data_IF_687398901918
#
_entry.id   IF_687398901918
#
_cell.length_a   1.000
_cell.length_b   1.000
_cell.length_c   1.000
_cell.angle_alpha   90.00
_cell.angle_beta   90.00
_cell.angle_gamma   90.00
#
_symmetry.space_group_name_H-M   'P 1'
#
loop_
_entity.id
_entity.type
_entity.pdbx_description
1 polymer ?
#
# COMPACT_ATOMS: atom_id res chain seq x y z
N UNK A 1 -40.39 -26.60 -24.15
CA UNK A 1 -39.64 -25.48 -24.14
C UNK A 1 -39.98 -24.97 -22.90
N UNK A 2 -38.54 -24.60 -22.60
CA UNK A 2 -38.11 -23.97 -20.87
C UNK A 2 -36.60 -24.05 -20.96
N UNK A 3 -36.94 -22.61 -22.16
CA UNK A 3 -35.21 -22.09 -21.44
C UNK A 3 -35.01 -21.62 -20.56
N UNK A 4 -34.24 -22.36 -19.48
CA UNK A 4 -33.87 -21.64 -18.30
C UNK A 4 -32.99 -20.63 -18.47
N UNK A 5 -33.72 -19.60 -18.01
CA UNK A 5 -33.12 -17.60 -18.00
C UNK A 5 -32.04 -18.21 -16.69
N UNK A 6 -30.39 -18.03 -16.95
CA UNK A 6 -29.63 -18.14 -16.24
C UNK A 6 -29.76 -16.63 -15.91
N UNK A 7 -29.55 -16.30 -14.44
CA UNK A 7 -29.06 -15.27 -13.73
C UNK A 7 -27.74 -14.37 -14.29
N UNK A 8 -28.41 -13.21 -14.98
CA UNK A 8 -27.29 -12.39 -15.02
C UNK A 8 -26.13 -12.12 -13.71
N UNK A 9 -25.00 -12.53 -13.43
CA UNK A 9 -24.68 -12.09 -12.47
C UNK A 9 -24.40 -11.01 -12.30
N UNK A 10 -25.04 -9.98 -11.91
CA UNK A 10 -24.78 -8.38 -11.53
C UNK A 10 -23.53 -8.13 -10.80
N UNK A 11 -22.95 -8.86 -10.02
CA UNK A 11 -21.96 -8.86 -9.01
C UNK A 11 -20.54 -8.95 -9.89
N UNK A 12 -20.42 -9.60 -11.18
CA UNK A 12 -19.32 -8.55 -12.36
C UNK A 12 -19.73 -7.84 -12.97
N UNK A 13 -20.77 -7.04 -13.19
CA UNK A 13 -20.70 -5.37 -14.04
C UNK A 13 -20.45 -4.34 -12.43
N UNK A 14 -20.88 -4.44 -11.50
CA UNK A 14 -20.89 -3.73 -10.56
C UNK A 14 -19.33 -3.47 -10.36
N UNK A 15 -18.83 -5.14 -10.08
CA UNK A 15 -16.95 -4.87 -9.84
C UNK A 15 -16.24 -4.21 -11.13
N UNK A 16 -16.99 -4.39 -12.43
CA UNK A 16 -15.93 -3.95 -13.56
C UNK A 16 -16.46 -2.13 -13.94
N UNK A 17 -17.28 -1.66 -13.07
CA UNK A 17 -18.15 -0.44 -13.37
C UNK A 17 -17.62 0.52 -12.29
N UNK A 18 -17.25 -0.28 -10.73
CA UNK A 18 -16.36 0.52 -9.40
C UNK A 18 -14.68 0.36 -9.97
N UNK A 19 -14.39 -0.57 -11.20
CA UNK A 19 -12.98 -0.54 -11.38
C UNK A 19 -12.66 0.32 -12.50
N UNK A 20 -13.53 0.96 -13.35
CA UNK A 20 -13.79 1.71 -13.95
C UNK A 20 -13.68 3.12 -13.57
N UNK A 21 -14.54 3.28 -12.92
CA UNK A 21 -14.82 4.80 -11.90
C UNK A 21 -13.74 4.96 -10.81
N UNK A 22 -12.76 3.97 -10.34
CA UNK A 22 -11.43 4.41 -9.70
C UNK A 22 -10.97 4.41 -10.13
N UNK A 23 -10.55 4.12 -11.93
CA UNK A 23 -9.49 3.75 -12.85
C UNK A 23 -9.29 5.92 -13.27
N UNK A 24 -11.13 6.24 -13.45
CA UNK A 24 -11.11 7.74 -13.91
C UNK A 24 -10.86 8.85 -12.98
N UNK A 25 -10.78 8.51 -11.79
CA UNK A 25 -10.27 9.55 -10.65
C UNK A 25 -8.74 8.93 -10.25
N UNK A 26 -7.97 7.97 -10.49
CA UNK A 26 -6.76 7.94 -10.10
C UNK A 26 -6.07 7.71 -11.31
N UNK A 27 -5.02 9.26 -11.11
CA UNK A 27 -4.06 10.05 -12.60
C UNK A 27 -2.72 8.51 -12.65
N UNK A 28 -2.59 7.83 -13.34
CA UNK A 28 -1.31 6.98 -13.92
C UNK A 28 -0.08 7.64 -12.78
N UNK A 29 0.22 8.86 -12.75
CA UNK A 29 1.32 9.50 -11.50
C UNK A 29 1.47 9.51 -10.19
N UNK A 30 -0.29 8.96 -9.98
CA UNK A 30 -0.28 8.64 -8.37
C UNK A 30 -0.75 6.85 -7.88
N UNK A 31 -0.93 6.71 -9.26
CA UNK A 31 -1.02 4.83 -9.23
C UNK A 31 0.99 4.93 -9.25
N UNK A 32 1.75 5.56 -9.75
CA UNK A 32 3.24 5.50 -9.76
C UNK A 32 3.49 5.79 -8.22
N UNK A 33 3.30 7.22 -7.90
CA UNK A 33 3.63 7.37 -6.14
C UNK A 33 3.09 6.15 -5.78
N UNK A 34 2.33 5.87 -5.18
CA UNK A 34 1.63 4.53 -4.03
C UNK A 34 2.34 3.46 -4.46
N UNK A 35 2.39 2.78 -5.83
CA UNK A 35 3.52 2.11 -5.92
C UNK A 35 4.88 2.00 -5.33
N UNK A 36 5.62 3.44 -6.01
CA UNK A 36 6.77 3.70 -5.00
C UNK A 36 6.70 3.38 -3.31
N UNK A 37 6.30 4.59 -3.14
CA UNK A 37 6.07 4.56 -1.42
C UNK A 37 5.88 3.23 -0.83
N UNK A 38 4.53 2.24 -1.44
CA UNK A 38 4.68 1.12 -1.01
C UNK A 38 5.87 -0.16 -0.90
N UNK A 39 6.49 0.19 -2.21
CA UNK A 39 7.70 -1.02 -2.69
C UNK A 39 9.02 -0.45 -1.78
N UNK A 40 9.16 1.01 -1.57
CA UNK A 40 10.23 1.60 -0.24
C UNK A 40 9.79 1.06 1.20
N UNK A 41 8.38 0.96 1.42
CA UNK A 41 7.94 0.36 2.70
C UNK A 41 8.42 -0.87 2.99
N UNK A 42 7.70 -1.72 1.80
CA UNK A 42 8.00 -3.16 1.59
C UNK A 42 9.82 -3.74 1.97
N UNK A 43 10.59 -2.92 1.21
CA UNK A 43 11.82 -3.35 1.09
C UNK A 43 12.50 -2.59 2.70
N UNK A 44 12.11 -1.48 3.06
CA UNK A 44 12.46 -1.21 4.55
C UNK A 44 12.11 -2.85 5.47
N UNK A 45 10.79 -2.54 5.11
CA UNK A 45 10.39 -3.72 6.24
C UNK A 45 10.94 -5.08 6.36
N UNK A 46 11.10 -5.60 4.73
CA UNK A 46 12.21 -6.35 4.78
C UNK A 46 13.42 -6.25 5.35
N UNK A 47 14.30 -5.36 5.67
CA UNK A 47 15.64 -4.87 6.10
C UNK A 47 15.34 -5.16 7.51
N UNK A 48 14.45 -5.10 7.99
CA UNK A 48 14.28 -4.67 9.74
C UNK A 48 13.88 -6.16 9.29
N UNK A 49 12.81 -6.90 8.80
CA UNK A 49 12.51 -8.20 9.63
C UNK A 49 13.90 -9.48 9.53
N UNK A 50 14.62 -9.16 8.32
CA UNK A 50 16.09 -9.30 8.02
C UNK A 50 17.14 -8.99 9.40
N UNK A 51 17.39 -8.42 9.64
CA UNK A 51 17.70 -7.73 11.27
C UNK A 51 17.34 -8.60 11.79
N UNK A 52 16.18 -8.68 12.51
CA UNK A 52 15.66 -9.66 13.78
C UNK A 52 15.68 -10.92 13.23
N UNK A 53 15.76 -11.89 12.36
CA UNK A 53 16.35 -12.68 12.32
C UNK A 53 17.66 -13.07 11.92
N UNK A 54 18.57 -12.31 11.26
CA UNK A 54 20.27 -12.73 11.20
C UNK A 54 20.56 -12.27 12.88
N UNK A 55 19.71 -11.87 13.79
CA UNK A 55 20.09 -11.19 15.04
C UNK A 55 20.03 -12.62 15.47
N UNK A 56 18.75 -13.34 15.19
CA UNK A 56 18.58 -14.34 16.10
C UNK A 56 20.02 -15.29 16.07
N UNK A 57 19.81 -15.91 14.75
CA UNK A 57 21.23 -16.52 14.03
C UNK A 57 22.33 -16.48 14.60
N UNK A 58 22.64 -15.34 14.16
CA UNK A 58 24.07 -14.50 14.91
C UNK A 58 24.07 -15.19 16.22
N UNK A 59 22.95 -14.44 17.49
CA UNK A 59 23.14 -15.11 18.72
C UNK A 59 23.25 -16.28 18.86
N UNK A 60 22.57 -17.24 18.00
CA UNK A 60 22.62 -19.12 18.25
C UNK A 60 24.22 -19.09 18.07
N UNK A 61 24.65 -18.85 16.76
CA UNK A 61 26.19 -19.15 16.67
C UNK A 61 27.21 -18.85 17.12
N UNK A 62 26.95 -17.72 18.14
CA UNK A 62 27.97 -17.25 18.19
C UNK A 62 28.13 -17.11 20.26
N UNK A 63 27.23 -17.84 20.58
CA UNK A 63 26.83 -17.60 22.33
C UNK A 63 27.05 -16.24 22.69
N UNK A 64 27.35 -14.86 22.16
CA UNK A 64 27.65 -13.92 22.41
C UNK A 64 26.07 -13.22 22.03
N UNK A 65 25.89 -12.94 23.39
CA UNK A 65 24.28 -11.82 23.12
C UNK A 65 24.20 -10.73 22.18
N UNK A 66 23.63 -10.40 22.27
CA UNK A 66 22.08 -9.63 20.97
C UNK A 66 23.34 -7.98 21.14
N UNK A 67 24.68 -7.56 21.37
CA UNK A 67 25.63 -6.74 20.61
C UNK A 67 26.83 -7.22 20.54
N UNK A 68 26.98 -8.05 19.41
CA UNK A 68 27.83 -8.62 18.66
C UNK A 68 28.31 -7.33 17.77
N UNK A 69 29.66 -6.73 17.81
CA UNK A 69 29.92 -5.83 16.84
C UNK A 69 28.95 -5.70 15.02
N UNK A 70 29.16 -7.18 14.60
CA UNK A 70 28.66 -7.40 13.53
C UNK A 70 27.27 -6.95 13.28
N UNK A 71 26.89 -7.58 14.39
CA UNK A 71 24.88 -6.95 14.85
C UNK A 71 24.61 -5.73 14.53
N UNK A 72 25.47 -4.84 15.86
CA UNK A 72 25.54 -3.54 15.62
C UNK A 72 25.59 -2.85 14.77
N UNK A 73 26.74 -2.89 13.70
CA UNK A 73 26.71 -2.20 11.93
C UNK A 73 25.54 -2.72 11.13
N UNK A 74 24.70 -4.26 11.47
CA UNK A 74 23.97 -4.32 10.28
C UNK A 74 23.02 -3.51 10.53
N UNK A 75 22.30 -3.35 12.00
CA UNK A 75 21.30 -2.45 12.69
C UNK A 75 21.37 -0.86 11.94
N UNK A 76 22.50 -0.66 12.55
CA UNK A 76 22.60 1.10 12.16
C UNK A 76 22.62 1.18 10.82
N UNK A 77 22.54 0.47 9.69
CA UNK A 77 22.57 0.40 8.61
C UNK A 77 21.12 0.28 7.92
N UNK A 78 20.60 -0.70 8.73
CA UNK A 78 19.16 -1.00 8.76
C UNK A 78 18.57 0.66 9.24
N UNK A 79 19.06 0.98 10.46
CA UNK A 79 18.39 2.37 10.80
C UNK A 79 18.46 2.93 10.32
N UNK A 80 19.08 3.92 9.63
CA UNK A 80 19.85 4.85 8.71
C UNK A 80 18.57 4.43 7.49
N UNK A 81 18.70 3.75 6.76
CA UNK A 81 17.90 2.66 6.06
C UNK A 81 16.47 3.20 5.92
N UNK A 82 15.77 2.90 7.30
CA UNK A 82 14.55 3.55 7.96
C UNK A 82 14.75 4.76 7.99
N UNK A 83 15.24 5.44 8.55
CA UNK A 83 15.18 7.04 8.65
C UNK A 83 14.97 7.87 7.24
N UNK A 84 15.77 7.29 6.67
CA UNK A 84 15.63 7.88 4.93
C UNK A 84 14.10 7.49 4.11
N UNK A 85 13.87 6.25 4.65
CA UNK A 85 12.54 5.62 3.89
C UNK A 85 11.21 6.43 4.37
N UNK A 86 11.59 6.77 6.06
CA UNK A 86 10.40 7.26 6.33
C UNK A 86 10.03 9.14 5.94
N UNK A 87 11.40 9.46 5.67
CA UNK A 87 11.57 11.01 5.55
C UNK A 87 10.72 11.15 4.05
N UNK A 88 11.09 9.88 3.38
CA UNK A 88 10.50 9.95 2.10
C UNK A 88 9.10 10.15 1.63
N UNK A 89 8.58 9.27 2.90
CA UNK A 89 6.98 8.62 3.03
C UNK A 89 6.68 9.75 3.66
N UNK A 90 7.37 10.33 5.03
CA UNK A 90 6.49 11.60 5.52
C UNK A 90 6.40 12.97 4.79
N UNK A 91 7.40 13.25 3.20
CA UNK A 91 7.13 14.06 3.00
C UNK A 91 6.35 13.93 1.91
N UNK A 92 5.39 13.14 1.70
CA UNK A 92 4.38 12.52 0.24
C UNK A 92 3.63 12.75 0.89
N UNK A 93 2.98 12.10 1.94
CA UNK A 93 1.90 11.99 2.89
C UNK A 93 0.97 12.88 2.86
N UNK A 94 1.45 13.93 2.96
CA UNK A 94 0.49 15.28 2.98
C UNK A 94 -0.18 15.24 1.42
N UNK A 95 0.68 14.77 0.40
CA UNK A 95 -0.08 15.11 -1.04
C UNK A 95 -0.80 14.04 -1.10
N UNK A 96 -0.44 12.82 -0.81
CA UNK A 96 -1.13 11.72 -1.38
C UNK A 96 -2.72 11.62 -0.13
N UNK A 97 -2.53 12.45 0.75
CA UNK A 97 -3.72 12.48 1.32
C UNK A 97 -4.69 13.68 0.90
N UNK A 98 -4.07 14.55 0.64
CA UNK A 98 -4.85 15.76 0.13
C UNK A 98 -5.58 15.43 -1.63
N UNK A 99 -4.74 14.53 -2.45
CA UNK A 99 -5.08 13.52 -3.64
C UNK A 99 -6.27 12.63 -3.02
N UNK A 100 -5.94 11.56 -2.02
CA UNK A 100 -7.09 10.87 -1.55
C UNK A 100 -8.41 11.39 -1.35
N UNK A 101 -8.03 12.84 -0.64
CA UNK A 101 -9.62 13.73 -0.38
C UNK A 101 -9.94 14.26 -1.59
N UNK A 102 -9.79 14.57 -2.65
CA UNK A 102 -10.03 15.05 -3.57
C UNK A 102 -10.84 14.17 -4.62
N UNK A 103 -10.37 12.74 -4.15
CA UNK A 103 -11.24 11.42 -5.23
C UNK A 103 -11.88 11.05 -4.14
N UNK A 104 -11.79 10.77 -3.14
CA UNK A 104 -13.59 10.68 -2.41
C UNK A 104 -14.70 11.71 -2.56
N UNK A 105 -14.02 12.66 -2.34
CA UNK A 105 -15.41 14.07 -2.65
C UNK A 105 -15.84 13.83 -3.85
N UNK A 106 -14.88 13.52 -4.66
CA UNK A 106 -15.28 13.47 -6.58
C UNK A 106 -16.13 12.15 -6.74
N UNK A 107 -16.15 11.46 -5.75
CA UNK A 107 -16.97 9.46 -5.96
C UNK A 107 -18.07 9.94 -5.13
N UNK A 108 -18.30 10.79 -3.54
CA UNK A 108 -19.13 10.86 -2.96
C UNK A 108 -20.27 11.80 -3.89
N UNK A 109 -19.92 12.42 -4.74
CA UNK A 109 -20.54 13.17 -5.84
C UNK A 109 -21.26 12.21 -6.75
N UNK A 110 -20.64 11.73 -7.62
CA UNK A 110 -21.38 10.69 -8.42
C UNK A 110 -22.45 9.45 -7.89
N UNK A 111 -21.65 9.19 -6.97
CA UNK A 111 -22.56 8.51 -5.55
C UNK A 111 -24.41 8.87 -5.68
N UNK A 112 -23.92 10.27 -5.33
CA UNK A 112 -25.02 10.94 -5.15
C UNK A 112 -26.14 11.87 -6.04
N UNK A 113 -25.20 11.75 -7.04
CA UNK A 113 -25.95 12.29 -8.64
C UNK A 113 -26.45 11.12 -8.93
N UNK A 114 -25.72 9.90 -8.93
CA UNK A 114 -26.29 7.71 -9.26
C UNK A 114 -27.96 8.14 -8.70
N UNK A 115 -27.63 8.07 -7.23
CA UNK A 115 -29.09 7.86 -6.54
C UNK A 115 -29.93 8.58 -6.29
N UNK A 116 -29.86 10.05 -7.07
CA UNK A 116 -30.90 10.72 -7.71
C UNK A 116 -31.33 10.39 -8.90
N UNK A 117 -30.77 9.51 -9.75
CA UNK A 117 -31.37 9.43 -11.15
C UNK A 117 -32.09 8.04 -10.77
N UNK A 118 -32.24 7.51 -9.80
CA UNK A 118 -33.12 6.77 -9.35
C UNK A 118 -33.69 6.29 -8.17
N UNK A 119 -34.11 7.77 -8.28
CA UNK A 119 -35.26 7.61 -6.94
C UNK A 119 -36.14 9.28 -7.85
#
# INVERSE_FOLDING_TARGET
>A
MSELSKPVDTSIEEKEEAKKSISEYYTYEDFLLNRKVTILYGITFFFIFLSAVVSEILSLVFDEGLLSPVQVVFHSVAFVGYVITFYYVYKKQDYIEKKNTEIFKKQEKIDQEELKRFQ
#
